data_IF_950475537318
#
_entry.id   IF_950475537318
#
_cell.length_a   1.000
_cell.length_b   1.000
_cell.length_c   1.000
_cell.angle_alpha   90.00
_cell.angle_beta   90.00
_cell.angle_gamma   90.00
#
_symmetry.space_group_name_H-M   'P 1'
#
loop_
_entity.id
_entity.type
_entity.pdbx_description
1 polymer ?
#
# COMPACT_ATOMS: atom_id res chain seq x y z
N UNK A 1 -19.17 14.94 -3.97
CA UNK A 1 -19.18 16.04 -5.24
C UNK A 1 -18.86 17.38 -4.27
N UNK A 2 -17.59 17.88 -4.82
CA UNK A 2 -17.03 19.32 -4.33
C UNK A 2 -17.72 19.88 -4.92
N UNK A 3 -18.44 20.61 -4.81
CA UNK A 3 -19.41 21.77 -5.52
C UNK A 3 -18.17 22.79 -6.45
N UNK A 4 -18.33 23.33 -7.47
CA UNK A 4 -17.52 23.89 -8.24
C UNK A 4 -17.05 25.12 -7.67
N UNK A 5 -17.86 25.73 -7.06
CA UNK A 5 -17.69 27.08 -6.02
C UNK A 5 -16.42 27.19 -5.21
N UNK A 6 -16.43 25.25 -4.89
CA UNK A 6 -15.28 25.24 -3.64
C UNK A 6 -13.95 25.38 -4.22
N UNK A 7 -13.67 24.73 -5.58
CA UNK A 7 -12.65 24.97 -5.97
C UNK A 7 -12.36 26.09 -6.79
N UNK A 8 -13.05 27.02 -6.57
CA UNK A 8 -12.36 28.32 -7.45
C UNK A 8 -12.29 29.28 -6.33
N UNK A 9 -11.92 28.85 -4.44
CA UNK A 9 -11.80 29.53 -3.94
C UNK A 9 -9.98 28.64 -3.42
N UNK A 10 -9.64 27.93 -3.75
CA UNK A 10 -8.57 27.46 -3.26
C UNK A 10 -7.41 28.52 -3.91
N UNK A 11 -6.23 29.37 -3.04
CA UNK A 11 -5.45 30.16 -3.07
C UNK A 11 -4.14 28.96 -3.60
N UNK A 12 -4.14 29.05 -4.72
CA UNK A 12 -2.98 28.25 -5.35
C UNK A 12 -1.49 28.98 -4.92
N UNK A 13 -0.70 28.17 -4.64
CA UNK A 13 0.45 28.35 -3.59
C UNK A 13 0.95 29.69 -5.08
N UNK A 14 1.88 30.64 -4.20
CA UNK A 14 2.79 31.81 -5.08
C UNK A 14 3.89 31.01 -5.43
N UNK A 15 4.21 31.57 -7.17
CA UNK A 15 5.17 31.31 -8.08
C UNK A 15 6.12 32.23 -7.88
N UNK A 16 7.47 31.10 -7.92
CA UNK A 16 8.37 32.25 -7.67
C UNK A 16 8.70 32.89 -9.08
N UNK A 17 9.07 34.36 -9.02
CA UNK A 17 8.94 34.96 -9.75
C UNK A 17 10.53 34.78 -10.78
N UNK A 18 10.46 34.17 -12.18
CA UNK A 18 11.60 33.60 -12.78
C UNK A 18 11.57 35.19 -13.65
N UNK A 19 13.10 35.67 -13.84
CA UNK A 19 13.47 36.18 -14.56
C UNK A 19 12.73 35.80 -16.21
N UNK A 20 11.85 36.09 -16.71
CA UNK A 20 11.20 35.86 -17.95
C UNK A 20 10.68 36.51 -18.21
N UNK A 21 11.14 37.37 -19.56
CA UNK A 21 10.70 38.13 -20.67
C UNK A 21 10.16 37.86 -21.79
N UNK A 22 8.78 37.62 -21.49
CA UNK A 22 7.57 37.58 -22.40
C UNK A 22 6.33 37.10 -21.77
N UNK A 23 5.38 37.70 -21.58
CA UNK A 23 4.22 37.45 -21.14
C UNK A 23 3.67 35.90 -21.23
N UNK A 24 3.64 35.38 -22.50
CA UNK A 24 3.34 34.20 -23.37
C UNK A 24 4.10 33.02 -22.28
N UNK A 25 5.60 33.27 -21.79
CA UNK A 25 6.27 32.16 -21.52
C UNK A 25 5.84 32.40 -19.97
N UNK A 26 5.56 33.43 -19.20
CA UNK A 26 5.15 33.49 -17.89
C UNK A 26 3.61 32.48 -18.00
N UNK A 27 2.75 32.83 -18.45
CA UNK A 27 1.44 32.25 -18.65
C UNK A 27 1.69 31.14 -18.95
N UNK A 28 2.33 29.96 -19.37
CA UNK A 28 2.51 28.89 -19.39
C UNK A 28 3.10 27.95 -19.09
N UNK A 29 4.21 28.76 -18.08
CA UNK A 29 4.81 28.59 -17.14
C UNK A 29 4.14 28.37 -15.78
N UNK A 30 3.07 29.36 -16.29
CA UNK A 30 1.74 29.03 -14.53
C UNK A 30 1.12 27.88 -14.67
N UNK A 31 0.20 27.73 -15.53
CA UNK A 31 -0.19 26.55 -15.95
C UNK A 31 0.39 25.45 -15.69
N UNK A 32 1.65 25.28 -16.23
CA UNK A 32 2.70 23.85 -16.37
C UNK A 32 2.77 23.90 -14.27
N UNK A 33 3.06 25.17 -13.33
CA UNK A 33 3.05 24.59 -12.44
C UNK A 33 1.41 23.80 -11.38
N UNK A 34 0.89 24.84 -11.55
CA UNK A 34 -0.88 24.77 -11.50
C UNK A 34 -1.33 22.81 -12.13
N UNK A 35 -0.89 22.76 -12.86
CA UNK A 35 -0.73 21.06 -13.60
C UNK A 35 -0.67 20.20 -12.42
N UNK A 36 0.40 20.35 -11.67
CA UNK A 36 0.82 19.45 -10.95
C UNK A 36 0.01 19.36 -9.74
N UNK A 37 -0.50 20.46 -9.28
CA UNK A 37 -1.36 20.34 -8.19
C UNK A 37 -3.07 19.79 -8.56
N UNK A 38 -3.47 20.36 -9.76
CA UNK A 38 -4.62 19.86 -10.43
C UNK A 38 -4.69 18.17 -10.34
N UNK A 39 -2.93 17.53 -10.85
CA UNK A 39 -3.23 16.49 -11.55
C UNK A 39 -3.13 15.32 -10.07
N UNK A 40 -2.75 15.83 -8.86
CA UNK A 40 -2.79 15.63 -7.34
C UNK A 40 -3.88 15.46 -6.83
N UNK A 41 -4.47 16.94 -7.43
CA UNK A 41 -6.37 16.61 -6.38
C UNK A 41 -7.06 15.13 -7.19
N UNK A 42 -6.57 15.18 -8.68
CA UNK A 42 -7.71 14.45 -9.24
C UNK A 42 -7.32 12.96 -8.52
N UNK A 43 -5.78 12.67 -8.65
CA UNK A 43 -5.56 11.69 -7.84
C UNK A 43 -6.13 10.98 -6.52
N UNK A 44 -6.00 11.82 -5.60
CA UNK A 44 -6.36 12.26 -4.06
C UNK A 44 -7.98 11.53 -3.82
N UNK A 45 -8.77 12.52 -5.20
CA UNK A 45 -10.16 12.20 -5.24
C UNK A 45 -10.29 10.67 -5.47
N UNK A 46 -9.58 10.26 -6.41
CA UNK A 46 -9.93 8.35 -6.73
C UNK A 46 -9.43 7.82 -5.25
N UNK A 47 -8.11 8.21 -4.64
CA UNK A 47 -7.94 7.33 -3.33
C UNK A 47 -8.92 7.75 -2.09
N UNK A 48 -9.58 8.85 -2.36
CA UNK A 48 -10.93 9.25 -1.00
C UNK A 48 -11.81 8.31 -1.19
N UNK A 49 -12.20 8.03 -2.78
CA UNK A 49 -13.35 7.33 -3.34
C UNK A 49 -13.00 5.78 -2.94
N UNK A 50 -11.88 5.41 -3.05
CA UNK A 50 -11.43 3.56 -2.85
C UNK A 50 -11.13 3.52 -1.44
N UNK A 51 -10.71 4.36 -0.54
CA UNK A 51 -10.63 4.48 1.14
C UNK A 51 -12.25 4.53 1.75
N UNK A 52 -12.96 5.40 1.03
CA UNK A 52 -14.39 4.99 1.06
C UNK A 52 -15.21 3.56 0.97
N UNK A 53 -15.29 3.21 -0.18
CA UNK A 53 -15.61 1.96 -0.72
C UNK A 53 -15.60 0.81 0.16
N UNK A 54 -13.66 0.66 0.56
CA UNK A 54 -13.09 -0.42 1.16
C UNK A 54 -12.56 -0.51 2.34
N UNK A 55 -12.61 0.86 2.56
CA UNK A 55 -12.05 1.14 3.88
C UNK A 55 -12.67 1.56 5.67
N UNK A 56 -13.58 2.38 4.81
CA UNK A 56 -14.29 2.97 6.00
C UNK A 56 -15.77 2.24 6.03
N UNK A 57 -15.71 0.58 6.38
CA UNK A 57 -17.38 0.22 6.49
C UNK A 57 -17.56 0.48 7.86
N UNK A 58 -18.32 1.36 8.21
CA UNK A 58 -19.59 1.54 9.39
C UNK A 58 -20.02 0.02 8.73
N UNK A 59 -20.02 -1.49 10.44
CA UNK A 59 -21.38 -1.81 10.32
C UNK A 59 -22.36 -1.57 10.14
N UNK A 60 -23.08 -1.40 9.37
CA UNK A 60 -24.83 -1.37 9.04
C UNK A 60 -25.72 -1.54 9.98
N UNK A 61 -25.72 -1.22 11.04
CA UNK A 61 -26.60 -1.42 12.24
C UNK A 61 -27.83 -2.03 11.71
N UNK A 62 -28.00 -3.43 11.36
CA UNK A 62 -28.99 -4.50 11.04
C UNK A 62 -30.24 -3.46 11.80
N UNK A 63 -30.93 -2.70 10.85
CA UNK A 63 -32.54 -2.84 11.51
C UNK A 63 -33.20 -3.45 12.25
N UNK A 64 -33.70 -3.29 13.62
CA UNK A 64 -34.35 -4.57 14.70
C UNK A 64 -35.83 -4.42 14.02
N UNK A 65 -35.99 -5.59 13.13
CA UNK A 65 -37.07 -5.90 13.16
C UNK A 65 -37.40 -7.06 11.89
N UNK A 66 -36.84 -8.43 12.88
CA UNK A 66 -37.66 -9.72 12.68
C UNK A 66 -37.29 -10.68 12.97
N UNK A 67 -37.67 -11.21 14.02
CA UNK A 67 -36.99 -12.89 14.57
C UNK A 67 -37.72 -14.21 14.05
N UNK A 68 -37.15 -15.15 13.64
CA UNK A 68 -37.08 -16.28 12.98
C UNK A 68 -37.08 -16.47 11.69
N UNK A 69 -36.21 -17.55 10.69
CA UNK A 69 -36.28 -18.72 11.41
C UNK A 69 -34.50 -19.16 11.12
N UNK A 70 -33.72 -20.29 11.38
CA UNK A 70 -33.22 -21.41 11.17
C UNK A 70 -32.27 -21.08 10.16
N UNK A 71 -30.79 -21.36 10.38
CA UNK A 71 -30.40 -22.12 9.28
C UNK A 71 -29.25 -21.62 8.15
N UNK A 72 -28.33 -20.21 8.52
CA UNK A 72 -27.14 -19.57 7.43
C UNK A 72 -26.41 -19.15 8.53
N UNK A 73 -25.30 -19.38 9.22
CA UNK A 73 -24.40 -18.83 9.96
C UNK A 73 -23.30 -18.85 7.95
N UNK A 74 -23.49 -18.48 7.04
CA UNK A 74 -22.78 -17.49 6.29
C UNK A 74 -22.41 -16.01 7.00
N UNK A 75 -21.40 -16.14 7.54
CA UNK A 75 -20.78 -14.75 7.97
C UNK A 75 -20.87 -13.90 6.83
N UNK A 76 -21.52 -12.64 6.58
CA UNK A 76 -21.79 -11.91 5.87
C UNK A 76 -20.35 -11.18 5.50
N UNK A 77 -19.44 -11.80 5.47
CA UNK A 77 -18.44 -11.67 4.37
C UNK A 77 -18.63 -10.15 3.49
N UNK A 78 -18.60 -9.12 3.68
CA UNK A 78 -19.01 -7.77 2.97
C UNK A 78 -18.56 -8.45 1.67
N UNK A 79 -19.65 -8.76 0.52
CA UNK A 79 -18.51 -9.03 -0.63
C UNK A 79 -17.78 -7.75 -1.31
N UNK A 80 -16.30 -7.84 -1.57
CA UNK A 80 -15.89 -6.81 -2.26
C UNK A 80 -16.41 -6.31 -3.45
N UNK A 81 -16.98 -5.48 -3.66
CA UNK A 81 -17.44 -4.81 -5.15
C UNK A 81 -16.18 -4.59 -6.11
N UNK A 82 -16.04 -5.70 -6.70
CA UNK A 82 -14.88 -5.48 -7.98
C UNK A 82 -15.97 -4.90 -8.57
N UNK A 83 -16.50 -3.96 -9.09
CA UNK A 83 -17.28 -3.37 -10.07
C UNK A 83 -16.71 -2.06 -9.81
N UNK A 84 -17.19 -1.48 -8.39
CA UNK A 84 -16.32 -0.17 -7.99
C UNK A 84 -15.14 -0.30 -8.32
N UNK A 85 -14.47 -1.49 -7.87
CA UNK A 85 -12.75 -1.73 -7.51
C UNK A 85 -11.94 -1.28 -9.32
N UNK A 86 -12.85 -2.04 -10.10
CA UNK A 86 -12.37 -1.87 -11.59
C UNK A 86 -13.04 -0.44 -12.52
N UNK A 87 -13.92 0.65 -12.19
CA UNK A 87 -14.50 1.84 -11.91
C UNK A 87 -13.43 2.79 -12.15
N UNK A 88 -13.00 2.65 -10.57
CA UNK A 88 -11.74 3.52 -9.88
C UNK A 88 -10.61 3.21 -10.60
N UNK A 89 -10.04 1.79 -11.10
CA UNK A 89 -9.20 1.51 -11.66
C UNK A 89 -9.14 2.27 -13.34
N UNK A 90 -10.50 2.16 -13.83
CA UNK A 90 -10.79 2.97 -14.86
C UNK A 90 -9.96 4.00 -14.90
N UNK A 91 -10.50 5.04 -14.08
CA UNK A 91 -10.39 6.28 -13.49
C UNK A 91 -8.75 6.85 -12.89
N UNK A 92 -8.36 6.07 -12.70
CA UNK A 92 -6.35 5.85 -12.60
C UNK A 92 -6.05 6.08 -13.88
N UNK A 93 -6.12 5.17 -14.70
CA UNK A 93 -5.57 4.71 -16.06
C UNK A 93 -6.06 5.60 -16.94
N UNK A 94 -7.34 6.42 -17.07
CA UNK A 94 -7.69 7.39 -17.34
C UNK A 94 -6.61 8.53 -17.06
N UNK A 95 -6.83 8.88 -15.72
CA UNK A 95 -5.95 9.98 -15.30
C UNK A 95 -4.72 9.75 -15.83
N UNK A 96 -4.14 8.79 -15.84
CA UNK A 96 -2.37 8.44 -16.48
C UNK A 96 -2.26 8.93 -17.75
N UNK A 97 -3.41 8.56 -18.52
CA UNK A 97 -3.18 9.02 -20.45
C UNK A 97 -3.71 10.26 -20.51
N UNK A 98 -4.62 10.91 -19.53
CA UNK A 98 -4.27 12.92 -19.79
C UNK A 98 -3.44 13.44 -18.52
N UNK A 99 -2.72 12.66 -18.25
CA UNK A 99 -1.02 13.26 -17.81
C UNK A 99 -0.65 14.41 -18.69
N UNK A 100 -0.29 15.70 -18.57
CA UNK A 100 0.19 16.42 -19.83
C UNK A 100 1.59 15.80 -19.24
N UNK A 101 2.16 15.45 -20.82
CA UNK A 101 3.74 15.01 -21.20
C UNK A 101 4.74 15.56 -20.21
N UNK A 102 5.04 17.27 -19.94
CA UNK A 102 6.02 17.72 -19.05
C UNK A 102 5.69 16.97 -17.47
N UNK A 103 4.49 16.10 -17.28
CA UNK A 103 4.21 15.73 -15.76
C UNK A 103 4.43 13.93 -16.16
N UNK A 104 4.93 13.48 -17.47
CA UNK A 104 4.82 12.20 -17.24
C UNK A 104 6.02 12.07 -17.20
N UNK A 105 6.19 10.21 -17.13
CA UNK A 105 7.65 9.62 -17.17
C UNK A 105 8.82 9.84 -18.42
N UNK A 106 7.57 9.97 -20.09
CA UNK A 106 8.01 9.38 -21.00
C UNK A 106 8.95 11.05 -21.74
N UNK A 107 8.71 12.02 -21.15
CA UNK A 107 9.84 12.73 -21.77
C UNK A 107 11.45 12.64 -21.27
N UNK A 108 12.16 12.38 -22.83
CA UNK A 108 13.80 12.29 -22.92
C UNK A 108 14.44 13.91 -21.95
N UNK A 109 15.07 13.39 -21.72
CA UNK A 109 15.81 14.05 -19.93
C UNK A 109 16.11 15.19 -20.07
N UNK A 110 15.86 15.91 -21.08
CA UNK A 110 17.61 17.38 -21.83
C UNK A 110 16.10 18.46 -22.23
N UNK A 111 14.74 18.44 -21.66
CA UNK A 111 14.09 20.08 -21.61
C UNK A 111 13.75 20.49 -20.48
N UNK A 112 13.36 19.56 -20.27
CA UNK A 112 12.62 20.26 -18.87
C UNK A 112 13.12 20.32 -17.17
N UNK A 113 13.03 21.71 -16.53
CA UNK A 113 13.23 22.13 -15.74
C UNK A 113 12.88 21.26 -14.55
N UNK A 114 14.40 20.63 -13.35
CA UNK A 114 14.56 19.65 -12.32
C UNK A 114 12.90 19.60 -11.91
N UNK A 115 12.57 20.80 -11.56
CA UNK A 115 11.31 21.06 -10.99
C UNK A 115 10.19 20.14 -11.28
N UNK A 116 10.24 20.10 -12.73
CA UNK A 116 9.16 19.24 -13.35
C UNK A 116 9.26 17.85 -13.69
N UNK A 117 10.60 17.77 -13.74
CA UNK A 117 10.82 15.70 -13.70
C UNK A 117 10.86 15.36 -12.13
N UNK A 118 11.26 16.21 -11.11
CA UNK A 118 10.75 16.07 -9.73
C UNK A 118 9.09 15.80 -9.90
N UNK A 119 8.34 16.46 -10.16
CA UNK A 119 7.10 16.84 -10.39
C UNK A 119 6.33 15.31 -10.65
N UNK A 120 7.12 14.79 -11.75
CA UNK A 120 6.35 13.81 -12.37
C UNK A 120 6.79 12.27 -11.80
N UNK A 121 8.06 12.27 -11.85
CA UNK A 121 8.30 11.14 -10.50
C UNK A 121 7.42 11.03 -9.65
N UNK A 122 7.33 12.24 -8.59
CA UNK A 122 6.37 12.34 -7.78
C UNK A 122 5.20 11.70 -7.80
N UNK A 123 4.58 12.14 -9.15
CA UNK A 123 3.14 11.91 -9.72
C UNK A 123 3.29 10.39 -10.07
N UNK A 124 4.36 10.26 -10.92
CA UNK A 124 4.07 8.41 -10.94
C UNK A 124 4.15 7.47 -9.25
N UNK A 125 5.15 8.23 -8.80
CA UNK A 125 4.94 7.20 -7.42
C UNK A 125 3.45 6.88 -6.75
N UNK A 126 2.93 8.50 -7.03
CA UNK A 126 1.39 8.46 -5.73
C UNK A 126 -0.01 7.60 -6.97
N UNK A 127 0.21 7.80 -7.85
CA UNK A 127 -0.05 6.09 -9.01
C UNK A 127 -0.25 5.13 -8.44
N UNK A 128 1.03 5.15 -8.34
CA UNK A 128 1.44 3.41 -8.16
C UNK A 128 1.21 3.16 -7.01
N UNK A 129 0.87 3.93 -6.00
CA UNK A 129 0.44 3.67 -4.37
C UNK A 129 -1.16 3.79 -4.23
N UNK A 130 -1.98 4.53 -5.48
CA UNK A 130 -3.00 4.89 -5.60
C UNK A 130 -3.63 3.30 -6.31
N UNK A 131 -2.62 2.87 -6.60
CA UNK A 131 -3.20 1.59 -7.46
C UNK A 131 -3.11 0.26 -6.25
N UNK A 132 -1.87 0.35 -5.47
CA UNK A 132 -2.18 -0.34 -4.45
C UNK A 132 -2.70 -0.35 -3.79
N UNK A 133 -3.24 0.67 -3.04
CA UNK A 133 -4.22 0.82 -2.06
C UNK A 133 -5.79 0.33 -2.81
N UNK A 134 -6.33 0.51 -3.93
CA UNK A 134 -7.20 0.47 -4.78
C UNK A 134 -7.66 -1.40 -4.87
N UNK A 135 -6.20 -1.82 -5.09
CA UNK A 135 -6.35 -3.51 -5.37
C UNK A 135 -6.11 -4.23 -4.05
N UNK A 136 -5.35 -3.56 -3.19
CA UNK A 136 -4.63 -4.23 -1.71
C UNK A 136 -6.02 -4.92 -1.19
N UNK A 137 -7.08 -5.00 -0.80
CA UNK A 137 -8.45 -5.60 -0.50
C UNK A 137 -8.44 -7.18 -1.25
N UNK A 138 -8.47 -6.53 -2.62
CA UNK A 138 -8.37 -7.68 -3.36
C UNK A 138 -7.21 -8.92 -3.22
N UNK A 139 -6.08 -8.35 -3.44
CA UNK A 139 -5.20 -9.19 -3.03
C UNK A 139 -5.25 -9.77 -1.56
N UNK A 140 -5.39 -9.06 -0.74
CA UNK A 140 -5.99 -9.73 0.92
C UNK A 140 -6.79 -11.44 0.34
N UNK A 141 -7.80 -10.46 -0.35
CA UNK A 141 -9.32 -11.70 -0.34
C UNK A 141 -8.39 -12.97 -1.38
N UNK A 142 -8.02 -12.56 -2.19
CA UNK A 142 -7.14 -13.69 -3.43
C UNK A 142 -6.11 -14.74 -2.33
N UNK A 143 -5.05 -13.84 -1.98
CA UNK A 143 -4.19 -14.45 -0.80
C UNK A 143 -4.60 -15.37 -0.06
N UNK A 144 -5.67 -15.27 0.56
CA UNK A 144 -6.12 -15.67 2.16
C UNK A 144 -7.41 -16.81 1.84
N UNK A 145 -7.85 -16.34 0.45
CA UNK A 145 -9.23 -17.70 0.14
C UNK A 145 -8.48 -19.11 0.40
N UNK A 146 -8.99 -20.01 1.37
CA UNK A 146 -8.62 -21.22 1.26
C UNK A 146 -8.35 -21.92 0.08
N UNK A 147 -7.47 -22.48 -0.32
CA UNK A 147 -6.87 -23.14 -1.06
C UNK A 147 -8.08 -24.71 -1.16
N UNK A 148 -8.94 -24.88 -2.38
CA UNK A 148 -9.90 -25.75 -2.09
C UNK A 148 -9.22 -27.10 -2.34
N UNK A 149 -8.65 -27.77 -1.94
CA UNK A 149 -8.08 -28.88 -1.46
C UNK A 149 -9.58 -29.93 -2.04
N UNK A 150 -9.64 -29.63 -3.25
CA UNK A 150 -11.34 -30.45 -3.84
C UNK A 150 -11.72 -30.03 -4.79
N UNK A 151 -11.47 -31.10 -6.01
CA UNK A 151 -11.23 -31.04 -7.33
C UNK A 151 -12.44 -30.16 -8.54
N UNK A 152 -12.87 -29.58 -7.23
CA UNK A 152 -14.03 -28.48 -7.98
C UNK A 152 -13.51 -26.94 -7.37
N UNK A 153 -12.70 -26.48 -8.25
CA UNK A 153 -12.12 -24.67 -7.80
C UNK A 153 -13.14 -24.38 -9.05
N UNK A 154 -14.17 -23.91 -8.96
CA UNK A 154 -15.31 -23.03 -9.82
C UNK A 154 -14.18 -21.86 -10.50
N UNK A 155 -13.58 -22.23 -11.22
CA UNK A 155 -12.96 -20.99 -12.26
C UNK A 155 -14.23 -20.16 -12.42
N UNK A 156 -15.10 -19.42 -12.07
CA UNK A 156 -15.73 -18.37 -12.36
C UNK A 156 -15.03 -17.11 -12.53
N UNK A 157 -15.85 -16.05 -13.30
CA UNK A 157 -14.91 -14.65 -13.84
C UNK A 157 -14.75 -13.88 -12.92
N UNK A 158 -15.28 -14.01 -11.42
CA UNK A 158 -15.05 -13.02 -10.31
C UNK A 158 -13.48 -13.47 -9.95
N UNK A 159 -13.57 -14.56 -9.82
CA UNK A 159 -12.38 -15.10 -9.19
C UNK A 159 -11.14 -14.96 -9.99
N UNK A 160 -11.14 -14.92 -11.32
CA UNK A 160 -10.02 -14.45 -12.22
C UNK A 160 -9.58 -12.74 -12.71
N UNK A 161 -11.17 -12.09 -12.27
CA UNK A 161 -11.00 -10.79 -11.85
C UNK A 161 -10.27 -10.30 -11.02
N UNK A 162 -10.31 -10.98 -9.56
CA UNK A 162 -10.00 -10.98 -8.56
C UNK A 162 -8.35 -11.46 -8.52
N UNK A 163 -8.00 -12.28 -9.50
CA UNK A 163 -6.34 -12.80 -9.47
C UNK A 163 -5.72 -11.82 -10.37
N UNK A 164 -6.42 -11.36 -11.20
CA UNK A 164 -6.09 -9.83 -12.19
C UNK A 164 -5.77 -8.72 -11.09
N UNK A 165 -6.77 -8.18 -10.86
CA UNK A 165 -6.56 -7.25 -9.15
C UNK A 165 -5.50 -7.27 -8.82
N UNK A 166 -5.27 -8.66 -8.01
CA UNK A 166 -4.32 -9.00 -7.22
C UNK A 166 -2.48 -8.93 -7.92
N UNK A 167 -3.03 -9.47 -9.20
CA UNK A 167 -1.54 -9.20 -9.79
C UNK A 167 -1.40 -7.76 -10.16
N UNK A 168 -1.85 -6.84 -10.74
CA UNK A 168 -1.71 -5.52 -10.95
C UNK A 168 -1.77 -4.97 -9.55
N UNK A 169 -1.58 -5.26 -8.47
CA UNK A 169 -1.32 -4.37 -7.04
C UNK A 169 0.05 -4.74 -6.99
N UNK A 170 0.37 -6.41 -7.01
CA UNK A 170 1.95 -6.61 -7.07
C UNK A 170 2.76 -6.11 -7.84
N UNK A 171 2.31 -5.74 -9.22
CA UNK A 171 3.25 -4.85 -10.00
C UNK A 171 3.34 -4.01 -9.75
N UNK A 172 2.45 -3.21 -9.04
CA UNK A 172 2.71 -1.76 -9.08
C UNK A 172 3.33 -1.48 -7.40
N UNK A 173 3.44 -2.47 -6.95
CA UNK A 173 4.23 -2.47 -5.50
C UNK A 173 5.80 -2.61 -6.38
N UNK A 174 6.02 -3.75 -6.83
CA UNK A 174 7.38 -3.93 -7.55
C UNK A 174 7.68 -2.49 -8.05
N UNK A 175 7.04 -2.10 -9.53
CA UNK A 175 7.14 -0.99 -9.79
C UNK A 175 7.66 0.30 -9.36
N UNK A 176 6.80 0.33 -8.13
CA UNK A 176 6.78 1.53 -6.92
C UNK A 176 8.41 1.24 -6.53
N UNK A 177 9.15 0.27 -5.69
CA UNK A 177 10.03 -0.22 -5.76
C UNK A 177 11.39 0.29 -6.45
N UNK A 178 10.57 -0.22 -7.42
CA UNK A 178 12.04 0.12 -9.04
C UNK A 178 11.98 1.51 -8.96
N UNK A 179 10.99 2.15 -9.10
CA UNK A 179 11.33 3.96 -9.03
C UNK A 179 11.97 4.72 -8.29
N UNK A 180 11.54 3.93 -6.66
CA UNK A 180 12.85 4.35 -5.88
C UNK A 180 13.93 4.12 -6.02
N UNK A 181 14.79 3.25 -6.03
CA UNK A 181 15.78 2.44 -6.58
C UNK A 181 16.52 3.28 -7.95
N UNK A 182 15.46 3.61 -9.11
CA UNK A 182 16.19 4.60 -9.97
C UNK A 182 16.39 5.90 -9.65
N UNK A 183 16.17 6.29 -8.94
CA UNK A 183 16.33 8.16 -8.47
C UNK A 183 16.82 8.06 -7.18
N UNK A 184 17.05 7.19 -6.69
CA UNK A 184 17.82 7.28 -5.10
C UNK A 184 19.39 7.97 -5.64
N UNK A 185 19.31 9.10 -4.75
CA UNK A 185 20.60 9.52 -4.56
C UNK A 185 21.17 9.29 -3.28
N UNK A 186 22.75 9.02 -3.10
CA UNK A 186 23.64 9.16 -1.93
C UNK A 186 24.01 9.93 -2.09
N UNK A 187 24.37 11.27 -2.32
CA UNK A 187 24.24 12.59 -1.96
C UNK A 187 24.31 13.41 -0.88
N UNK A 188 23.12 13.03 -0.42
CA UNK A 188 22.34 13.51 0.92
C UNK A 188 21.63 14.50 0.54
N UNK A 189 21.28 14.64 -1.01
CA UNK A 189 20.66 15.49 -1.83
C UNK A 189 18.98 14.78 -1.43
N UNK A 190 17.95 15.65 -1.98
CA UNK A 190 16.54 15.29 -1.60
C UNK A 190 16.19 14.57 -3.32
N UNK A 191 16.85 15.30 -4.45
CA UNK A 191 16.76 14.18 -5.42
C UNK A 191 15.12 14.98 -6.27
N UNK A 192 15.23 13.46 -7.23
CA UNK A 192 14.00 13.72 -7.71
C UNK A 192 12.54 13.10 -6.80
N UNK A 193 13.15 12.68 -5.62
CA UNK A 193 12.23 11.68 -5.41
C UNK A 193 11.49 12.53 -3.82
N UNK A 194 10.78 12.10 -3.39
CA UNK A 194 9.49 12.85 -2.44
C UNK A 194 10.26 12.89 -0.86
N UNK A 195 10.22 13.31 0.06
CA UNK A 195 11.05 13.37 0.98
C UNK A 195 10.89 12.65 2.23
N UNK A 196 11.96 11.94 2.95
CA UNK A 196 12.29 10.86 3.23
C UNK A 196 11.12 10.28 4.04
N UNK A 197 11.14 10.25 4.37
CA UNK A 197 9.44 10.48 5.52
C UNK A 197 8.45 9.19 4.44
N UNK A 198 8.20 10.03 3.69
CA UNK A 198 7.14 9.24 2.78
C UNK A 198 8.01 8.19 1.67
N UNK A 199 8.77 8.56 1.75
CA UNK A 199 9.68 7.04 0.85
C UNK A 199 9.50 5.60 1.67
N UNK A 200 10.11 5.79 2.92
CA UNK A 200 9.84 4.82 3.76
C UNK A 200 8.62 4.35 3.53
N UNK A 201 7.76 5.57 4.23
CA UNK A 201 6.06 4.48 4.05
C UNK A 201 5.73 3.85 2.87
N UNK A 202 6.17 4.69 1.57
CA UNK A 202 5.81 3.97 0.28
C UNK A 202 6.20 2.79 0.27
N UNK A 203 7.86 2.40 0.72
CA UNK A 203 9.13 1.54 0.77
C UNK A 203 7.67 0.25 1.61
N UNK A 204 7.61 0.87 3.16
CA UNK A 204 6.55 -0.28 3.84
C UNK A 204 5.73 -0.44 2.99
N UNK A 205 4.57 0.13 2.85
CA UNK A 205 3.46 -0.39 2.23
C UNK A 205 3.84 -1.07 0.89
N UNK A 206 4.95 -1.27 0.04
CA UNK A 206 5.44 -2.12 -1.03
C UNK A 206 5.39 -3.14 -0.74
N UNK A 207 6.82 -3.16 0.49
CA UNK A 207 7.28 -4.34 1.54
C UNK A 207 5.82 -5.31 1.88
N UNK A 208 4.68 -4.79 2.34
CA UNK A 208 3.92 -5.46 2.89
C UNK A 208 2.51 -6.71 1.48
N UNK A 209 2.31 -5.74 0.44
CA UNK A 209 2.26 -6.43 -0.40
C UNK A 209 2.87 -7.23 -1.35
N UNK A 210 4.35 -7.33 -1.10
CA UNK A 210 5.09 -8.14 -1.18
C UNK A 210 4.91 -9.66 -0.35
N UNK A 211 4.78 -9.21 0.75
CA UNK A 211 4.85 -10.56 1.89
C UNK A 211 3.36 -11.08 1.48
N UNK A 212 2.34 -10.40 1.16
CA UNK A 212 0.80 -11.27 0.86
C UNK A 212 1.34 -11.67 -0.28
N UNK A 213 2.03 -11.23 -1.41
CA UNK A 213 2.18 -12.61 -2.89
C UNK A 213 2.87 -13.98 -1.96
N UNK A 214 3.41 -13.70 -1.55
CA UNK A 214 4.37 -14.67 -1.37
C UNK A 214 3.56 -15.90 -0.92
N UNK A 215 2.04 -15.26 -0.59
CA UNK A 215 1.56 -16.24 -0.07
C UNK A 215 0.51 -17.80 -1.10
N UNK A 216 1.15 -16.73 -2.61
CA UNK A 216 0.54 -17.72 -3.92
C UNK A 216 1.50 -17.76 -4.63
N UNK A 217 2.49 -18.41 -4.45
CA UNK A 217 3.99 -18.78 -5.01
C UNK A 217 3.93 -19.71 -6.40
N UNK A 218 2.02 -19.89 -6.70
CA UNK A 218 1.85 -21.00 -7.81
C UNK A 218 1.69 -19.96 -8.78
N UNK A 219 1.12 -17.99 -8.21
CA UNK A 219 0.46 -16.88 -9.11
C UNK A 219 1.96 -15.89 -9.55
N UNK A 220 2.55 -16.01 -7.85
CA UNK A 220 3.64 -14.77 -8.20
C UNK A 220 5.08 -15.46 -8.21
N UNK A 221 5.73 -15.01 -9.02
CA UNK A 221 6.82 -15.45 -9.34
C UNK A 221 8.16 -14.93 -7.93
N UNK A 222 8.27 -16.05 -7.47
CA UNK A 222 9.61 -16.23 -6.11
C UNK A 222 10.41 -15.13 -6.54
N UNK A 223 10.91 -15.70 -7.26
CA UNK A 223 12.38 -14.43 -7.58
C UNK A 223 12.52 -13.31 -7.75
N UNK A 224 10.74 -12.91 -8.30
CA UNK A 224 10.75 -11.26 -8.53
C UNK A 224 10.35 -10.82 -7.33
N UNK A 225 9.70 -11.54 -6.45
CA UNK A 225 9.21 -10.75 -5.25
C UNK A 225 10.60 -10.80 -4.47
N UNK A 226 11.36 -11.82 -4.55
CA UNK A 226 12.57 -12.22 -3.51
C UNK A 226 13.43 -10.44 -3.93
N UNK A 227 13.66 -10.57 -5.40
CA UNK A 227 14.33 -9.49 -6.00
C UNK A 227 13.75 -8.07 -5.43
N UNK A 228 12.52 -7.92 -5.63
CA UNK A 228 11.74 -6.54 -5.23
C UNK A 228 12.14 -6.23 -3.42
N UNK A 229 11.68 -7.35 -2.41
CA UNK A 229 11.87 -7.31 -1.18
C UNK A 229 13.17 -7.28 -0.67
N UNK A 230 14.43 -7.46 -1.63
CA UNK A 230 15.81 -7.37 -1.25
C UNK A 230 15.87 -5.57 -1.56
N UNK A 231 15.72 -5.37 -2.47
CA UNK A 231 15.85 -3.83 -2.74
C UNK A 231 14.74 -2.80 -1.62
N UNK A 232 13.66 -3.30 -1.21
CA UNK A 232 12.81 -2.40 -0.47
C UNK A 232 14.03 -2.52 1.01
N UNK A 233 14.73 -3.93 1.28
CA UNK A 233 14.68 -4.32 2.80
C UNK A 233 16.14 -2.93 2.55
N UNK A 234 16.98 -3.07 1.40
CA UNK A 234 18.60 -1.89 1.27
C UNK A 234 17.96 -0.27 1.55
N UNK A 235 16.81 -0.04 0.44
CA UNK A 235 16.08 1.37 1.02
C UNK A 235 15.66 1.55 2.38
N UNK A 236 15.29 0.91 3.25
CA UNK A 236 14.93 0.66 4.19
C UNK A 236 16.48 1.12 5.02
N UNK A 237 17.10 0.54 5.39
CA UNK A 237 18.63 0.31 5.71
C UNK A 237 19.24 1.31 5.40
N UNK A 238 19.28 2.19 3.60
CA UNK A 238 19.62 3.68 3.84
C UNK A 238 19.54 4.55 4.58
N UNK A 239 18.39 4.29 4.62
CA UNK A 239 17.33 5.43 5.36
C UNK A 239 17.38 5.49 6.88
N UNK A 240 18.02 4.56 7.56
CA UNK A 240 18.32 4.00 8.87
C UNK A 240 19.36 5.36 9.81
N UNK A 241 20.10 6.64 8.85
CA UNK A 241 20.88 7.34 9.02
C UNK A 241 19.66 8.70 9.46
N UNK A 242 18.72 8.68 8.76
CA UNK A 242 17.51 10.14 8.81
C UNK A 242 16.70 9.89 9.95
N UNK A 243 16.78 9.04 10.76
CA UNK A 243 16.23 8.30 11.74
C UNK A 243 15.57 7.40 12.44
N UNK A 244 15.25 6.38 13.57
CA UNK A 244 14.69 5.65 13.84
C UNK A 244 13.77 4.67 13.18
N UNK A 245 12.56 5.37 12.30
CA UNK A 245 11.31 4.91 12.04
C UNK A 245 11.97 3.72 10.86
N UNK A 246 12.76 4.18 9.87
CA UNK A 246 13.02 3.09 8.86
C UNK A 246 13.85 1.54 9.78
N UNK A 247 14.33 2.28 10.56
CA UNK A 247 14.68 0.71 11.28
C UNK A 247 13.65 0.43 12.04
N UNK A 248 12.74 0.64 12.33
CA UNK A 248 11.35 0.50 12.71
C UNK A 248 10.49 -0.89 12.22
N UNK A 249 10.62 0.21 11.11
CA UNK A 249 9.97 -0.55 9.41
C UNK A 249 10.62 -1.54 8.98
N UNK A 250 11.89 -2.00 8.85
CA UNK A 250 12.85 -2.71 8.37
C UNK A 250 12.48 -4.15 9.45
N UNK A 251 12.66 -3.26 10.68
CA UNK A 251 12.59 -4.98 11.95
C UNK A 251 10.81 -5.48 11.92
N UNK A 252 9.65 -4.46 11.88
CA UNK A 252 8.29 -5.12 11.59
C UNK A 252 8.22 -5.77 10.33
N UNK A 253 8.44 -5.16 9.29
CA UNK A 253 8.63 -6.26 7.89
C UNK A 253 9.05 -7.63 7.99
N UNK A 254 10.45 -7.92 8.51
CA UNK A 254 11.19 -9.01 8.81
C UNK A 254 10.20 -9.98 9.66
N UNK A 255 9.78 -9.36 10.61
CA UNK A 255 9.02 -10.09 11.98
C UNK A 255 7.55 -10.40 11.27
N UNK A 256 7.07 -10.02 10.60
CA UNK A 256 5.77 -10.22 9.55
C UNK A 256 6.04 -10.97 8.44
N UNK A 257 7.48 -10.87 7.94
CA UNK A 257 7.37 -12.36 7.04
C UNK A 257 7.62 -13.49 7.65
N UNK A 258 8.84 -13.58 8.76
CA UNK A 258 8.99 -14.55 9.23
C UNK A 258 7.68 -15.54 10.17
N UNK A 259 6.75 -14.47 10.30
CA UNK A 259 5.52 -15.00 11.17
C UNK A 259 4.78 -16.11 10.46
N UNK A 260 4.33 -15.04 9.19
CA UNK A 260 3.91 -15.74 7.90
C UNK A 260 4.20 -16.83 7.51
N UNK A 261 5.25 -17.64 7.56
CA UNK A 261 6.29 -19.06 6.92
C UNK A 261 6.48 -19.60 7.78
N UNK A 262 6.37 -19.34 8.99
CA UNK A 262 6.61 -20.20 9.77
C UNK A 262 5.58 -21.05 10.46
N UNK A 263 4.18 -20.59 10.06
CA UNK A 263 3.34 -21.41 10.27
C UNK A 263 2.69 -22.32 9.75
N UNK A 264 3.19 -22.46 8.50
CA UNK A 264 3.06 -23.62 7.55
C UNK A 264 3.44 -24.83 7.92
N UNK A 265 2.33 -26.25 8.64
CA UNK A 265 2.99 -26.77 9.05
C UNK A 265 3.89 -27.72 8.43
N UNK A 266 4.74 -28.15 8.86
CA UNK A 266 5.58 -29.22 7.87
C UNK A 266 4.56 -30.17 7.80
N UNK A 267 5.08 -31.28 6.83
CA UNK A 267 4.52 -32.85 6.88
C UNK A 267 5.07 -33.14 8.32
N UNK A 268 4.59 -33.76 9.03
CA UNK A 268 5.45 -34.56 10.00
C UNK A 268 5.60 -35.96 9.40
N UNK A 269 7.10 -36.44 8.97
CA UNK A 269 7.15 -37.55 8.89
C UNK A 269 7.79 -38.75 9.91
N UNK A 270 6.35 -39.31 10.54
CA UNK A 270 6.73 -40.25 11.81
C UNK A 270 7.93 -41.03 11.22
N UNK A 271 8.39 -41.02 12.63
CA UNK A 271 9.08 -43.12 12.60
C UNK A 271 8.73 -42.61 13.99
N UNK A 272 7.45 -44.13 14.14
CA UNK A 272 7.55 -44.97 15.08
C UNK A 272 8.83 -45.98 16.06
N UNK A 273 9.05 -45.32 17.38
CA UNK A 273 9.00 -46.05 17.96
C UNK A 273 9.70 -45.57 19.81
N UNK A 274 9.21 -46.53 20.90
CA UNK A 274 9.06 -46.25 22.36
C UNK A 274 10.34 -46.13 22.91
N UNK A 275 10.54 -45.01 23.84
CA UNK A 275 10.76 -45.68 25.83
C UNK A 275 11.03 -44.48 25.93
N UNK A 276 10.69 -44.69 27.34
CA UNK A 276 10.94 -43.90 28.62
C UNK A 276 11.86 -43.07 28.71
N UNK A 277 11.32 -41.57 29.29
CA UNK A 277 11.96 -41.45 30.71
C UNK A 277 11.68 -39.92 31.26
N UNK A 278 11.61 -39.79 32.33
CA UNK A 278 10.55 -38.58 33.15
C UNK A 278 10.79 -37.54 33.58
N UNK A 279 10.21 -36.75 34.09
CA UNK A 279 10.43 -35.44 34.88
C UNK A 279 11.34 -34.25 34.56
N UNK A 280 11.01 -33.24 34.75
CA UNK A 280 10.06 -32.28 35.24
C UNK A 280 9.39 -31.28 34.59
N UNK A 281 8.18 -30.87 35.03
CA UNK A 281 7.24 -29.19 34.58
C UNK A 281 8.31 -28.43 35.23
N UNK A 282 8.66 -27.24 34.03
CA UNK A 282 8.83 -26.14 34.17
C UNK A 282 7.47 -25.14 33.70
N UNK A 283 7.43 -24.38 34.90
CA UNK A 283 6.68 -23.03 34.30
C UNK A 283 6.61 -22.22 33.25
N UNK A 284 5.78 -22.33 32.05
CA UNK A 284 6.03 -21.60 31.31
C UNK A 284 5.08 -20.21 31.41
N UNK A 285 6.13 -19.19 31.85
CA UNK A 285 6.20 -17.57 32.12
C UNK A 285 4.90 -17.04 30.76
N UNK A 286 3.78 -17.05 30.75
CA UNK A 286 3.18 -15.89 29.98
C UNK A 286 3.52 -14.59 30.31
N UNK A 287 4.88 -14.27 29.28
CA UNK A 287 5.40 -12.65 29.21
C UNK A 287 4.15 -12.36 28.41
N UNK A 288 3.03 -11.48 28.68
CA UNK A 288 2.61 -10.53 28.31
C UNK A 288 3.27 -9.02 28.35
N UNK A 289 3.59 -8.77 27.53
CA UNK A 289 4.85 -7.95 27.24
C UNK A 289 3.89 -6.25 27.57
N UNK A 290 3.45 -6.36 28.48
CA UNK A 290 2.46 -4.95 28.40
C UNK A 290 3.73 -3.74 29.14
N UNK A 291 4.48 -2.75 27.89
CA UNK A 291 5.11 -2.06 28.21
C UNK A 291 4.05 -0.18 28.24
N UNK A 292 4.32 0.23 29.29
CA UNK A 292 3.41 1.42 29.49
C UNK A 292 4.06 3.18 28.56
N UNK A 293 2.89 3.07 27.47
CA UNK A 293 3.44 4.66 26.94
C UNK A 293 2.83 5.88 27.73
N UNK A 294 4.14 6.65 28.36
CA UNK A 294 3.63 7.88 28.35
C UNK A 294 4.90 8.87 28.86
N UNK A 295 5.40 9.40 27.29
CA UNK A 295 5.49 10.93 27.62
C UNK A 295 5.73 11.38 26.12
N UNK A 296 5.16 12.49 26.28
CA UNK A 296 5.30 13.54 24.70
C UNK A 296 6.37 13.82 24.07
N UNK A 297 6.19 13.32 22.62
CA UNK A 297 6.77 15.10 21.88
C UNK A 297 5.89 14.98 20.51
N UNK A 298 5.02 16.58 20.62
CA UNK A 298 4.27 16.79 19.56
C UNK A 298 4.85 17.17 18.27
N UNK A 299 5.21 16.09 17.51
CA UNK A 299 5.56 16.64 16.05
C UNK A 299 4.26 15.82 15.05
N UNK A 300 3.96 15.70 14.15
CA UNK A 300 2.64 15.44 13.15
C UNK A 300 3.56 13.99 12.73
N UNK A 301 3.56 13.11 13.51
CA UNK A 301 4.02 11.99 13.10
C UNK A 301 3.28 10.59 13.66
N UNK A 302 2.77 9.82 12.38
CA UNK A 302 2.22 8.64 11.69
C UNK A 302 2.50 7.72 13.09
N UNK A 303 1.03 7.40 13.99
CA UNK A 303 1.14 6.53 14.66
C UNK A 303 1.22 5.05 14.74
N UNK A 304 1.88 4.71 14.87
CA UNK A 304 2.28 3.20 14.77
C UNK A 304 2.01 2.39 15.62
N UNK A 305 1.16 2.63 16.48
CA UNK A 305 0.73 2.37 17.13
C UNK A 305 -1.26 1.84 17.41
N UNK A 306 -1.49 2.45 16.75
CA UNK A 306 -2.63 2.30 15.67
C UNK A 306 -2.58 0.39 15.29
N UNK A 307 -1.35 0.09 14.70
CA UNK A 307 -0.97 -0.93 13.96
C UNK A 307 -1.40 -2.10 14.90
N UNK A 308 -2.30 -2.49 15.43
CA UNK A 308 -2.26 -3.76 16.29
C UNK A 308 -2.27 -5.24 15.04
N UNK A 309 -1.62 -5.60 15.48
CA UNK A 309 -0.56 -7.22 14.97
C UNK A 309 -1.35 -8.24 15.75
N UNK A 310 -2.45 -8.86 15.64
CA UNK A 310 -2.69 -10.32 15.43
C UNK A 310 -2.96 -10.68 13.75
N UNK A 311 -2.01 -11.66 14.25
CA UNK A 311 -1.57 -12.51 12.77
C UNK A 311 -2.92 -13.57 13.33
N UNK A 312 -3.80 -13.51 13.94
CA UNK A 312 -5.11 -14.50 13.57
C UNK A 312 -6.26 -13.50 12.70
N UNK A 313 -5.61 -11.96 12.88
CA UNK A 313 -6.38 -11.07 12.12
C UNK A 313 -5.96 -10.15 11.25
N UNK A 314 -6.06 -10.83 9.65
CA UNK A 314 -5.26 -9.89 8.77
C UNK A 314 -5.98 -8.88 8.66
N UNK A 315 -6.42 -8.08 9.26
CA UNK A 315 -7.18 -6.54 9.64
C UNK A 315 -5.87 -5.59 9.11
N UNK A 316 -4.70 -5.93 9.70
CA UNK A 316 -3.52 -5.06 9.55
C UNK A 316 -2.95 -4.88 8.46
N UNK A 317 -3.64 -6.07 7.60
CA UNK A 317 -3.46 -5.79 5.54
C UNK A 317 -4.67 -4.70 5.50
N UNK A 318 -5.75 -4.42 5.60
CA UNK A 318 -6.87 -3.58 5.28
C UNK A 318 -6.33 -2.16 6.33
N UNK A 319 -5.85 -1.96 7.36
CA UNK A 319 -5.39 -0.80 8.21
C UNK A 319 -4.47 0.14 7.03
N UNK A 320 -5.41 1.26 7.05
CA UNK A 320 -4.82 2.77 6.16
C UNK A 320 -3.96 2.89 7.53
N UNK A 321 -2.33 3.35 7.60
CA UNK A 321 -2.08 4.01 8.26
C UNK A 321 -2.23 5.74 8.43
N UNK A 322 -2.55 5.80 9.19
CA UNK A 322 -3.08 7.61 9.65
C UNK A 322 -4.22 7.79 9.60
N UNK A 323 -5.58 7.39 9.93
CA UNK A 323 -6.65 7.65 10.03
C UNK A 323 -7.55 8.20 11.31
N UNK A 324 -6.68 9.86 11.10
CA UNK A 324 -7.14 11.25 12.04
C UNK A 324 -7.64 11.67 10.25
#
# INVERSE_FOLDING_TARGET
MISDHLASTVVLPPIPDGDAQSGNNVELHRLRYQGFFVKSLELYEVINQAVLAFYTATPRLKSPTSPSHLGQHSQERHELDLGVALQLDQRLTKWEKNTPSFLAMAEPETQLDEVFRRQAVILRIRLLHARMLLLRPMLTRFCLSQCPDSTQAHDDLSSRVMQQCAMVCVEAAQSLISVIVQFQRHDGTLGLLPAWWYRVFYIYTAATVLIAARLRPTVFSSLDISKSWNQAMALLHDHESLGPSPKRCAAALQILSTKMFQEQPQPQTLPNSEANQAVPAVPSEHETFDMPFTYMAQDAAFDMDAISFDVNDFSWLNSMPGSL
#
